data_IF_487814706230
#
_entry.id   IF_487814706230
#
_cell.length_a   1.000
_cell.length_b   1.000
_cell.length_c   1.000
_cell.angle_alpha   90.00
_cell.angle_beta   90.00
_cell.angle_gamma   90.00
#
_symmetry.space_group_name_H-M   'P 1'
#
loop_
_entity.id
_entity.type
_entity.pdbx_description
1 polymer ?
#
# COMPACT_ATOMS: atom_id res chain seq x y z
N UNK A 1 -24.66 4.34 34.30
CA UNK A 1 -23.70 4.46 32.92
C UNK A 1 -23.81 3.48 31.83
N UNK A 2 -25.42 3.50 32.11
CA UNK A 2 -25.92 2.57 30.80
C UNK A 2 -26.16 3.24 29.61
N UNK A 3 -26.34 4.63 29.52
CA UNK A 3 -26.40 5.21 28.44
C UNK A 3 -25.10 5.41 27.54
N UNK A 4 -24.00 5.31 27.75
CA UNK A 4 -22.93 5.48 26.82
C UNK A 4 -22.74 4.14 25.89
N UNK A 5 -23.23 2.84 26.70
CA UNK A 5 -23.17 1.86 26.00
C UNK A 5 -23.66 1.86 24.85
N UNK A 6 -25.50 1.96 25.19
CA UNK A 6 -26.39 2.20 24.29
C UNK A 6 -26.17 3.37 22.88
N UNK A 7 -25.61 4.49 23.13
CA UNK A 7 -25.20 5.34 21.84
C UNK A 7 -23.83 4.70 21.21
N UNK A 8 -23.41 4.21 21.63
CA UNK A 8 -21.97 3.26 21.20
C UNK A 8 -22.39 2.01 19.91
N UNK A 9 -23.70 1.70 20.59
CA UNK A 9 -24.50 0.54 19.99
C UNK A 9 -25.30 0.86 18.46
N UNK A 10 -25.81 1.70 18.73
CA UNK A 10 -26.56 3.15 17.78
C UNK A 10 -25.50 3.86 16.49
N UNK A 11 -24.52 3.79 17.17
CA UNK A 11 -23.88 4.27 15.48
C UNK A 11 -23.27 3.66 14.56
N UNK A 12 -22.93 2.37 14.80
CA UNK A 12 -22.86 0.87 13.87
C UNK A 12 -23.78 0.29 12.88
N UNK A 13 -24.87 0.88 13.29
CA UNK A 13 -26.63 0.22 12.49
C UNK A 13 -27.14 0.82 11.56
N UNK A 14 -26.39 2.03 10.66
CA UNK A 14 -26.37 3.06 9.89
C UNK A 14 -26.03 2.71 8.74
N UNK A 15 -25.11 1.71 8.22
CA UNK A 15 -24.35 1.48 6.82
C UNK A 15 -24.89 0.61 6.45
N UNK A 16 -26.34 1.23 5.74
CA UNK A 16 -27.09 -0.03 4.82
C UNK A 16 -26.20 -0.57 4.07
N UNK A 17 -24.95 -0.40 3.62
CA UNK A 17 -24.00 -1.26 2.63
C UNK A 17 -22.96 -2.24 3.54
N UNK A 18 -23.19 -1.68 4.51
CA UNK A 18 -22.36 -3.05 5.60
C UNK A 18 -22.93 -3.99 6.12
N UNK A 19 -24.64 -4.16 6.57
CA UNK A 19 -25.83 -4.76 6.51
C UNK A 19 -25.61 -6.14 5.40
N UNK A 20 -25.75 -5.37 4.11
CA UNK A 20 -25.72 -6.40 3.30
C UNK A 20 -24.29 -7.19 2.65
N UNK A 21 -23.33 -6.27 2.98
CA UNK A 21 -22.09 -6.67 2.18
C UNK A 21 -21.20 -8.02 3.26
N UNK A 22 -21.79 -7.77 4.78
CA UNK A 22 -21.42 -8.53 5.72
C UNK A 22 -22.18 -10.05 5.77
N UNK A 23 -22.79 -10.61 5.40
CA UNK A 23 -23.56 -11.88 5.55
C UNK A 23 -22.91 -12.30 3.91
N UNK A 24 -22.74 -11.53 3.18
CA UNK A 24 -22.67 -12.03 1.47
C UNK A 24 -20.96 -12.39 1.74
N UNK A 25 -20.18 -11.84 2.34
CA UNK A 25 -18.85 -12.05 2.81
C UNK A 25 -18.43 -13.16 3.92
N UNK A 26 -19.17 -13.22 4.91
CA UNK A 26 -19.37 -14.37 5.42
C UNK A 26 -20.05 -15.36 4.89
N UNK A 27 -20.82 -15.75 4.18
CA UNK A 27 -20.96 -16.67 3.10
C UNK A 27 -20.22 -17.49 2.20
N UNK A 28 -19.50 -16.25 1.60
CA UNK A 28 -18.33 -16.59 1.04
C UNK A 28 -17.05 -16.93 1.25
N UNK A 29 -16.22 -16.55 2.42
CA UNK A 29 -15.42 -16.69 3.18
C UNK A 29 -15.04 -17.90 4.45
N UNK A 30 -16.75 -17.79 5.03
CA UNK A 30 -16.46 -18.32 6.44
C UNK A 30 -15.89 -17.30 7.48
N UNK A 31 -15.21 -15.70 7.23
CA UNK A 31 -14.85 -15.59 8.13
C UNK A 31 -15.64 -14.33 8.45
N UNK A 32 -15.26 -14.14 10.09
CA UNK A 32 -16.09 -12.37 9.89
C UNK A 32 -15.32 -11.10 10.00
N UNK A 33 -16.40 -9.99 9.91
CA UNK A 33 -15.86 -8.87 9.54
C UNK A 33 -15.01 -8.31 10.26
N UNK A 34 -14.70 -8.68 11.92
CA UNK A 34 -13.63 -8.55 12.83
C UNK A 34 -12.27 -9.00 12.02
N UNK A 35 -12.11 -10.54 11.96
CA UNK A 35 -11.19 -11.21 11.53
C UNK A 35 -10.49 -10.66 10.10
N UNK A 36 -11.44 -10.43 9.16
CA UNK A 36 -10.75 -9.82 7.85
C UNK A 36 -9.88 -7.89 8.92
N UNK A 37 -10.84 -7.74 9.56
CA UNK A 37 -9.78 -6.22 9.96
C UNK A 37 -8.88 -6.49 10.66
N UNK A 38 -8.49 -7.50 11.49
CA UNK A 38 -7.65 -8.02 12.21
C UNK A 38 -6.39 -8.29 11.21
N UNK A 39 -6.68 -9.09 9.98
CA UNK A 39 -6.01 -9.47 8.77
C UNK A 39 -5.12 -8.12 8.50
N UNK A 40 -5.92 -7.08 7.71
CA UNK A 40 -5.75 -6.13 7.47
C UNK A 40 -4.94 -5.30 8.50
N UNK A 41 -5.15 -5.33 9.67
CA UNK A 41 -4.11 -4.09 10.54
C UNK A 41 -2.98 -5.01 10.50
N UNK A 42 -3.11 -6.42 11.04
CA UNK A 42 -1.69 -7.47 10.80
C UNK A 42 -0.61 -6.98 9.69
N UNK A 43 -1.37 -7.23 8.59
CA UNK A 43 -0.41 -6.96 7.37
C UNK A 43 -0.37 -5.58 7.08
N UNK A 44 -0.86 -4.56 7.28
CA UNK A 44 -0.65 -3.23 7.35
C UNK A 44 0.72 -2.66 8.32
N UNK A 45 1.00 -3.55 9.45
CA UNK A 45 2.18 -3.60 9.92
C UNK A 45 2.93 -4.06 9.93
N UNK A 46 2.72 -5.05 9.01
CA UNK A 46 4.06 -6.05 8.46
C UNK A 46 4.43 -5.48 7.55
N UNK A 47 3.65 -4.99 6.41
CA UNK A 47 4.35 -4.31 4.93
C UNK A 47 4.83 -3.01 5.65
N UNK A 48 4.41 -2.19 6.53
CA UNK A 48 5.24 -0.49 6.85
C UNK A 48 6.44 -1.31 7.54
N UNK A 49 6.72 -2.33 8.32
CA UNK A 49 7.58 -2.58 9.32
C UNK A 49 8.55 -3.23 7.99
N UNK A 50 8.52 -3.84 7.09
CA UNK A 50 9.26 -4.51 6.03
C UNK A 50 9.11 -3.43 5.12
N UNK A 51 9.02 -2.50 4.37
CA UNK A 51 8.99 -1.33 3.89
C UNK A 51 10.03 -0.24 4.56
N UNK A 52 10.09 -0.03 5.59
CA UNK A 52 10.95 0.67 6.46
C UNK A 52 12.28 0.16 6.15
N UNK A 53 12.67 -1.53 6.80
CA UNK A 53 13.24 -2.03 7.14
C UNK A 53 14.14 -2.42 5.35
N UNK A 54 13.38 -2.33 4.64
CA UNK A 54 14.22 -2.75 2.97
C UNK A 54 14.59 -1.37 2.82
N UNK A 55 13.91 -0.42 2.97
CA UNK A 55 14.43 1.45 2.51
C UNK A 55 15.77 1.18 3.17
N UNK A 56 15.67 1.23 4.71
CA UNK A 56 17.01 1.29 5.31
C UNK A 56 18.62 0.58 4.76
N UNK A 57 18.03 -0.85 5.01
CA UNK A 57 18.89 -1.52 4.39
C UNK A 57 19.59 -1.60 2.83
N UNK A 58 18.87 -1.57 1.82
CA UNK A 58 19.10 -1.12 0.29
C UNK A 58 19.79 -0.03 0.42
N UNK A 59 19.30 1.60 0.99
CA UNK A 59 20.21 2.85 0.75
C UNK A 59 21.09 2.69 1.93
N UNK A 60 21.71 1.44 2.46
CA UNK A 60 22.85 1.55 3.41
C UNK A 60 23.72 0.24 2.46
N UNK A 61 23.35 -0.54 1.90
CA UNK A 61 24.17 -1.42 0.89
C UNK A 61 24.64 -0.52 -0.43
N UNK A 62 23.81 0.36 -0.57
CA UNK A 62 24.05 1.33 -1.92
C UNK A 62 25.52 2.18 -1.16
N UNK A 63 24.78 3.00 -0.45
CA UNK A 63 26.39 3.89 0.32
C UNK A 63 27.42 3.09 0.56
N UNK A 64 27.22 2.04 1.01
CA UNK A 64 28.41 1.56 1.61
C UNK A 64 29.02 0.62 0.17
N UNK A 65 28.48 0.20 -0.67
CA UNK A 65 28.87 -0.18 -1.85
C UNK A 65 29.62 0.37 -3.24
N UNK A 66 28.38 0.99 -3.49
CA UNK A 66 28.38 2.30 -4.30
C UNK A 66 29.60 3.44 -3.79
N UNK A 67 29.15 3.67 -2.95
CA UNK A 67 28.87 5.39 -2.29
C UNK A 67 28.27 6.60 -2.77
N UNK A 68 26.58 6.24 -3.52
CA UNK A 68 25.68 6.79 -3.99
C UNK A 68 24.65 6.84 -3.12
N UNK A 69 24.36 8.35 -2.65
CA UNK A 69 22.93 8.94 -1.94
C UNK A 69 22.00 8.42 -2.86
N UNK A 70 20.31 8.10 -1.87
CA UNK A 70 19.17 7.74 -2.64
C UNK A 70 18.97 8.66 -3.58
N UNK A 71 19.54 10.46 -3.13
CA UNK A 71 19.19 11.21 -3.87
C UNK A 71 19.35 11.21 -5.85
N UNK A 72 20.78 10.35 -5.70
CA UNK A 72 21.16 10.56 -7.08
C UNK A 72 21.44 9.13 -7.55
N UNK A 73 20.15 8.80 -7.06
CA UNK A 73 20.04 7.07 -8.21
C UNK A 73 19.56 7.38 -9.11
N UNK A 74 20.87 6.38 -10.06
CA UNK A 74 19.61 5.74 -11.18
C UNK A 74 19.10 5.65 -11.82
N UNK A 75 17.88 5.49 -12.94
CA UNK A 75 16.74 5.10 -13.01
C UNK A 75 16.75 3.27 -13.20
N UNK A 76 17.95 2.87 -13.56
CA UNK A 76 17.60 1.61 -13.54
C UNK A 76 17.86 0.91 -12.36
N UNK A 77 18.39 1.27 -11.00
CA UNK A 77 18.44 1.10 -9.83
C UNK A 77 16.93 1.34 -9.22
N UNK A 78 16.32 2.48 -9.27
CA UNK A 78 15.18 2.84 -8.47
C UNK A 78 13.91 1.77 -9.35
N UNK A 79 13.91 1.09 -10.22
CA UNK A 79 13.61 0.08 -11.13
C UNK A 79 13.98 -1.05 -10.36
N UNK A 80 15.00 -1.37 -9.81
CA UNK A 80 15.47 -2.54 -9.29
C UNK A 80 15.31 -2.42 -8.02
N UNK A 81 14.99 -1.61 -7.28
CA UNK A 81 14.67 -1.40 -5.62
C UNK A 81 13.34 -1.27 -5.36
N UNK A 82 12.45 -0.76 -6.62
CA UNK A 82 10.72 -1.07 -6.25
C UNK A 82 10.30 -2.64 -6.93
N UNK A 83 11.01 -2.92 -7.95
CA UNK A 83 10.75 -4.36 -7.81
C UNK A 83 11.02 -5.57 -6.82
N UNK A 84 11.99 -4.89 -6.32
CA UNK A 84 12.96 -5.87 -5.43
C UNK A 84 11.90 -5.49 -3.85
N UNK A 85 11.29 -4.78 -3.57
CA UNK A 85 10.79 -4.13 -2.20
C UNK A 85 9.37 -5.05 -2.47
N UNK A 86 8.49 -4.61 -4.06
CA UNK A 86 7.26 -5.64 -4.13
C UNK A 86 7.46 -7.26 -3.55
N UNK A 87 8.20 -7.71 -4.62
CA UNK A 87 8.79 -9.19 -4.75
C UNK A 87 9.06 -9.44 -3.12
N UNK A 88 9.90 -8.87 -2.14
CA UNK A 88 10.15 -9.21 -0.97
C UNK A 88 8.92 -9.09 -0.28
N UNK A 89 8.42 -8.09 -0.44
CA UNK A 89 6.76 -7.86 0.41
C UNK A 89 5.85 -8.56 0.64
N UNK A 90 5.83 -9.13 -1.13
CA UNK A 90 4.52 -10.37 -0.98
C UNK A 90 5.19 -11.56 -0.19
N UNK A 91 6.24 -11.65 -0.32
CA UNK A 91 6.61 -12.93 0.22
C UNK A 91 6.98 -12.80 1.70
N UNK A 92 6.48 -11.61 2.68
CA UNK A 92 6.71 -11.05 3.72
C UNK A 92 5.10 -11.85 4.61
N UNK A 93 4.23 -11.25 2.87
CA UNK A 93 2.75 -11.08 3.61
C UNK A 93 2.24 -12.29 3.30
N UNK A 94 2.47 -13.18 2.43
CA UNK A 94 2.39 -14.68 1.88
C UNK A 94 2.06 -15.33 3.48
N UNK A 95 3.10 -15.83 3.90
CA UNK A 95 2.94 -16.69 5.00
C UNK A 95 2.02 -15.72 6.30
N UNK A 96 1.51 -14.90 6.35
CA UNK A 96 1.56 -14.30 7.22
C UNK A 96 -0.54 -14.11 6.75
N UNK A 97 -0.75 -14.26 5.61
CA UNK A 97 -1.92 -14.52 5.17
C UNK A 97 -2.07 -16.24 5.11
N UNK A 98 -1.64 -16.35 4.94
CA UNK A 98 -1.83 -18.42 5.43
C UNK A 98 -2.38 -18.50 6.84
N UNK A 99 -1.16 -18.24 7.94
CA UNK A 99 -1.52 -18.45 9.06
C UNK A 99 -2.67 -17.44 10.04
N UNK A 100 -3.23 -16.43 9.59
CA UNK A 100 -4.21 -15.17 10.08
C UNK A 100 -5.76 -15.99 8.72
N UNK A 101 -5.47 -15.79 7.93
CA UNK A 101 -6.47 -16.55 7.10
C UNK A 101 -6.56 -17.77 7.01
N UNK A 102 -6.11 -18.75 7.24
CA UNK A 102 -6.48 -19.80 7.19
C UNK A 102 -6.72 -20.88 6.03
N UNK A 103 -5.78 -19.87 5.21
CA UNK A 103 -5.67 -20.31 3.63
C UNK A 103 -5.17 -21.23 3.66
N UNK A 104 -5.00 -22.07 2.16
CA UNK A 104 -4.11 -23.02 1.66
C UNK A 104 -3.19 -22.21 0.98
N UNK A 105 -1.98 -22.63 0.85
CA UNK A 105 -0.73 -21.72 -0.07
C UNK A 105 -0.72 -21.04 -0.80
N UNK A 106 -1.43 -22.07 -1.99
CA UNK A 106 -1.74 -21.70 -3.53
C UNK A 106 -3.22 -20.17 -3.38
N UNK A 107 -3.95 -20.29 -2.15
CA UNK A 107 -5.20 -19.42 -2.20
C UNK A 107 -4.62 -18.09 -1.73
N UNK A 108 -4.07 -18.22 -0.79
CA UNK A 108 -2.86 -17.07 -0.41
C UNK A 108 -2.32 -16.14 -1.05
N UNK A 109 -1.17 -16.91 -1.96
CA UNK A 109 -0.41 -16.06 -2.93
C UNK A 109 -1.53 -15.70 -3.54
N UNK A 110 -3.14 -16.43 -4.56
CA UNK A 110 -3.77 -15.85 -5.48
C UNK A 110 -3.99 -14.06 -4.40
N UNK A 111 -4.57 -14.70 -2.99
CA UNK A 111 -5.39 -13.70 -2.65
C UNK A 111 -4.44 -12.41 -2.39
N UNK A 112 -2.80 -12.90 -1.98
CA UNK A 112 -2.16 -11.77 -1.56
C UNK A 112 -1.57 -10.83 -3.44
N UNK A 113 -1.69 -11.36 -3.97
CA UNK A 113 -1.09 -11.20 -5.44
C UNK A 113 -2.52 -10.30 -6.26
N UNK A 114 -3.76 -11.06 -5.78
CA UNK A 114 -4.61 -10.02 -6.39
C UNK A 114 -4.78 -8.46 -5.55
N UNK A 115 -4.56 -8.85 -4.34
CA UNK A 115 -4.72 -7.67 -3.63
C UNK A 115 -3.76 -6.45 -4.43
N UNK A 116 -2.54 -7.05 -4.52
CA UNK A 116 -1.62 -5.98 -5.02
C UNK A 116 -1.58 -5.48 -6.16
N UNK A 117 -1.79 -6.49 -7.32
CA UNK A 117 -2.94 -5.87 -8.74
C UNK A 117 -4.09 -4.87 -8.38
N UNK A 118 -5.16 -5.42 -7.70
CA UNK A 118 -6.27 -4.37 -7.47
C UNK A 118 -5.99 -2.96 -6.21
N UNK A 119 -4.85 -3.18 -5.67
CA UNK A 119 -4.42 -1.81 -5.22
C UNK A 119 -3.61 -0.93 -6.01
N UNK A 120 -2.31 -1.56 -6.86
CA UNK A 120 -1.74 -0.88 -7.91
C UNK A 120 -2.87 -0.07 -9.03
N UNK A 121 -3.57 -0.79 -9.53
CA UNK A 121 -4.84 -0.34 -10.50
C UNK A 121 -5.59 0.67 -9.58
N UNK A 122 -5.86 0.92 -8.50
CA UNK A 122 -6.94 1.66 -7.29
C UNK A 122 -5.83 3.07 -7.60
N UNK A 123 -4.66 2.56 -7.05
CA UNK A 123 -3.30 3.19 -7.19
C UNK A 123 -3.40 4.59 -8.14
N UNK A 124 -3.11 3.88 -9.50
CA UNK A 124 -3.01 4.38 -10.71
C UNK A 124 -3.81 5.26 -11.13
N UNK A 125 -5.40 5.06 -11.03
CA UNK A 125 -6.52 5.30 -10.99
C UNK A 125 -6.74 6.58 -10.51
N UNK A 126 -6.10 6.38 -9.15
CA UNK A 126 -6.70 7.84 -8.13
C UNK A 126 -5.58 8.72 -8.50
N UNK A 127 -3.91 8.41 -8.85
CA UNK A 127 -3.07 9.04 -8.93
C UNK A 127 -3.76 9.89 -10.72
N UNK A 128 -4.20 9.37 -11.55
CA UNK A 128 -4.88 9.91 -12.69
C UNK A 128 -5.87 10.99 -12.60
N UNK A 129 -6.65 10.53 -11.48
CA UNK A 129 -7.59 11.28 -11.31
C UNK A 129 -6.92 12.80 -10.60
N UNK A 130 -6.25 12.07 -9.41
CA UNK A 130 -5.50 13.58 -8.68
C UNK A 130 -5.07 14.58 -9.64
N UNK A 131 -4.03 14.12 -10.90
CA UNK A 131 -3.22 14.83 -11.79
C UNK A 131 -4.26 15.47 -12.66
N UNK A 132 -5.33 14.96 -12.71
CA UNK A 132 -6.58 16.18 -13.59
C UNK A 132 -7.18 17.12 -13.06
N UNK A 133 -7.47 16.71 -11.80
CA UNK A 133 -7.79 17.67 -10.94
C UNK A 133 -6.68 18.84 -10.09
N UNK A 134 -5.63 18.73 -10.51
CA UNK A 134 -4.31 19.83 -10.16
C UNK A 134 -3.42 19.45 -11.26
N UNK A 135 -3.67 20.30 -12.53
CA UNK A 135 -2.79 20.70 -13.72
C UNK A 135 -1.42 20.96 -12.67
N UNK A 136 -0.65 20.53 -13.08
CA UNK A 136 0.88 21.05 -12.33
C UNK A 136 1.07 21.79 -13.38
N UNK A 137 0.77 23.22 -13.56
CA UNK A 137 1.32 24.08 -14.14
C UNK A 137 2.84 24.19 -14.87
N UNK A 138 3.54 23.83 -15.88
CA UNK A 138 4.61 23.99 -15.90
C UNK A 138 4.69 25.47 -15.93
N UNK A 139 5.83 25.98 -14.77
CA UNK A 139 6.10 27.40 -14.80
C UNK A 139 6.84 28.00 -16.02
N UNK A 140 6.85 28.72 -16.86
CA UNK A 140 7.17 29.04 -18.05
C UNK A 140 7.93 29.90 -17.57
N UNK A 141 9.21 29.16 -16.86
CA UNK A 141 10.38 30.34 -16.56
C UNK A 141 11.79 29.57 -17.37
N UNK A 142 11.98 29.67 -18.55
CA UNK A 142 13.07 28.89 -19.38
C UNK A 142 13.04 30.31 -20.27
N UNK A 143 13.09 31.18 -19.80
CA UNK A 143 14.45 32.87 -20.58
C UNK A 143 15.03 33.06 -19.28
N UNK A 144 16.23 32.08 -18.95
CA UNK A 144 17.04 32.99 -18.15
C UNK A 144 18.55 32.76 -19.23
N UNK A 145 18.84 33.17 -20.12
CA UNK A 145 20.06 33.10 -20.74
C UNK A 145 20.01 34.03 -21.98
N UNK A 146 20.17 35.31 -22.00
CA UNK A 146 20.97 36.21 -23.31
C UNK A 146 20.41 37.36 -23.47
N UNK A 147 21.69 38.04 -22.62
CA UNK A 147 21.85 39.38 -23.00
C UNK A 147 22.56 39.62 -21.65
N UNK A 148 24.45 39.57 -21.94
CA UNK A 148 25.17 40.49 -20.96
C UNK A 148 26.24 40.20 -22.73
N UNK A 149 26.40 41.11 -22.98
CA UNK A 149 27.54 41.36 -23.55
C UNK A 149 29.02 41.71 -22.60
N UNK A 150 30.14 40.99 -23.13
CA UNK A 150 31.14 40.87 -22.20
C UNK A 150 32.31 42.62 -21.61
#
# INVERSE_FOLDING_TARGET
>A
QDGVAAHLRGSEENEPALLIVAPIWHLATGATAADSVILLVCLSMAVMAWMAGYNTVFDLIEARLAGIAASDRPHARRVLHAVGLEVTSALVTWPLIVVVAGLGWLEALVADLGLTIAYAIYGYVFHLGFDRLRPVLRSPGGAVHAGMPQ
#
